data_IF_721572317178
#
_entry.id   IF_721572317178
#
_cell.length_a   1.000
_cell.length_b   1.000
_cell.length_c   1.000
_cell.angle_alpha   90.00
_cell.angle_beta   90.00
_cell.angle_gamma   90.00
#
_symmetry.space_group_name_H-M   'P 1'
#
loop_
_entity.id
_entity.type
_entity.pdbx_description
1 polymer ?
#
# COMPACT_ATOMS: atom_id res chain seq x y z
N UNK A 1 10.10 -11.94 -14.06
CA UNK A 1 10.38 -10.37 -13.51
C UNK A 1 11.56 -10.08 -13.73
N UNK A 2 11.85 -8.87 -13.99
CA UNK A 2 13.52 -8.32 -14.30
C UNK A 2 12.96 -6.92 -13.30
N UNK A 3 14.26 -6.70 -12.79
CA UNK A 3 14.42 -4.94 -11.85
C UNK A 3 13.34 -4.90 -10.79
N UNK A 4 12.75 -5.77 -10.08
CA UNK A 4 11.84 -6.07 -9.07
C UNK A 4 12.16 -5.37 -7.87
N UNK A 5 12.00 -4.23 -8.21
CA UNK A 5 12.27 -3.21 -6.57
C UNK A 5 11.49 -2.91 -5.63
N UNK A 6 12.00 -2.44 -4.59
CA UNK A 6 10.67 -1.93 -3.21
C UNK A 6 10.60 -0.40 -3.55
N UNK A 7 9.71 0.35 -3.67
CA UNK A 7 9.51 1.56 -3.16
C UNK A 7 9.87 2.19 -1.95
N UNK A 8 10.88 3.52 -1.65
CA UNK A 8 11.06 3.54 -0.64
C UNK A 8 10.34 4.22 -0.02
N UNK A 9 9.25 4.59 -0.66
CA UNK A 9 8.26 5.17 0.21
C UNK A 9 7.16 4.91 0.41
N UNK A 10 5.97 4.50 1.66
CA UNK A 10 4.61 4.27 1.84
C UNK A 10 3.90 4.26 0.97
N UNK A 11 2.86 3.27 0.80
CA UNK A 11 1.76 3.43 -0.11
C UNK A 11 0.27 3.51 0.57
N UNK A 12 0.21 3.15 1.44
CA UNK A 12 -0.82 3.27 2.12
C UNK A 12 -0.64 2.79 3.74
N UNK A 13 -1.22 2.64 4.57
CA UNK A 13 -1.50 1.99 5.81
C UNK A 13 -0.67 0.76 5.67
N UNK A 14 -0.08 0.27 6.37
CA UNK A 14 0.27 -1.41 5.93
C UNK A 14 0.67 -1.62 4.74
N UNK A 15 0.69 -0.67 4.03
CA UNK A 15 1.31 -0.97 2.11
C UNK A 15 2.57 -0.55 1.85
N UNK A 16 3.41 -1.50 1.03
CA UNK A 16 4.91 -0.82 0.36
C UNK A 16 4.34 -1.55 -1.51
N UNK A 17 4.69 -0.41 -1.99
CA UNK A 17 4.90 -0.89 -3.30
C UNK A 17 5.89 -1.44 -3.95
N UNK A 18 5.87 -2.36 -4.69
CA UNK A 18 6.92 -3.06 -5.56
C UNK A 18 6.39 -3.15 -7.16
N UNK A 19 7.62 -2.78 -7.73
CA UNK A 19 7.75 -2.69 -9.26
C UNK A 19 8.18 -3.05 -9.84
N UNK A 20 8.05 -3.97 -11.15
CA UNK A 20 9.21 -4.79 -11.57
C UNK A 20 8.64 -4.88 -13.44
N UNK A 21 9.75 -4.94 -14.10
CA UNK A 21 9.28 -5.91 -15.44
C UNK A 21 9.06 -6.76 -15.88
N UNK A 22 7.84 -7.38 -16.90
CA UNK A 22 8.06 -8.86 -17.29
C UNK A 22 9.13 -8.68 -17.89
N UNK A 23 10.05 -9.91 -18.00
CA UNK A 23 10.80 -10.62 -18.58
C UNK A 23 10.25 -10.61 -20.13
N UNK A 24 10.84 -9.80 -21.51
CA UNK A 24 10.70 -10.22 -22.17
C UNK A 24 10.13 -11.32 -23.21
N UNK A 25 8.64 -11.29 -23.31
CA UNK A 25 8.20 -12.67 -23.54
C UNK A 25 8.07 -12.49 -25.32
N UNK A 26 9.32 -13.24 -25.75
CA UNK A 26 9.46 -13.37 -26.76
C UNK A 26 8.43 -14.27 -27.41
N UNK A 27 7.03 -14.12 -28.00
CA UNK A 27 6.11 -15.27 -27.89
C UNK A 27 4.70 -14.61 -28.53
N UNK A 28 3.90 -15.17 -28.86
CA UNK A 28 2.61 -14.99 -29.46
C UNK A 28 1.65 -14.49 -28.63
N UNK A 29 2.21 -14.45 -27.52
CA UNK A 29 1.14 -13.96 -26.26
C UNK A 29 0.87 -12.75 -25.48
N UNK A 30 -0.29 -12.49 -25.52
CA UNK A 30 -0.56 -10.98 -25.29
C UNK A 30 0.13 -10.62 -23.65
N UNK A 31 1.29 -9.92 -23.73
CA UNK A 31 2.14 -9.21 -23.01
C UNK A 31 1.31 -8.95 -21.19
N UNK A 32 0.61 -7.72 -21.66
CA UNK A 32 -0.53 -7.67 -20.57
C UNK A 32 -0.97 -8.54 -19.82
N UNK A 33 -2.11 -9.35 -20.42
CA UNK A 33 -2.59 -10.37 -20.14
C UNK A 33 -1.71 -11.85 -19.12
N UNK A 34 -0.26 -11.51 -19.51
CA UNK A 34 1.10 -12.72 -19.42
C UNK A 34 1.44 -12.07 -18.23
N UNK A 35 1.62 -10.65 -18.23
CA UNK A 35 1.52 -9.53 -16.97
C UNK A 35 1.10 -10.55 -15.75
N UNK A 36 -0.17 -10.57 -15.31
CA UNK A 36 -1.30 -10.91 -14.39
C UNK A 36 -1.84 -12.24 -14.39
N UNK A 37 -0.72 -13.31 -15.48
CA UNK A 37 -0.41 -14.49 -15.00
C UNK A 37 0.21 -15.39 -14.09
N UNK A 38 1.47 -14.53 -14.36
CA UNK A 38 2.86 -15.21 -14.15
C UNK A 38 3.17 -14.11 -12.49
N UNK A 39 3.34 -14.92 -11.26
CA UNK A 39 3.48 -14.40 -10.42
C UNK A 39 5.01 -13.85 -9.86
N UNK A 40 5.35 -13.52 -9.02
CA UNK A 40 6.30 -13.41 -8.30
C UNK A 40 6.77 -13.94 -6.78
N UNK A 41 7.89 -14.16 -6.90
CA UNK A 41 8.15 -14.75 -5.45
C UNK A 41 9.09 -13.98 -4.56
N UNK A 42 8.41 -12.91 -3.26
CA UNK A 42 8.67 -12.32 -2.37
C UNK A 42 9.01 -12.85 -1.17
N UNK A 43 9.67 -12.45 -0.08
CA UNK A 43 10.33 -12.97 1.10
C UNK A 43 9.97 -11.68 1.89
N UNK A 44 8.87 -12.03 2.87
CA UNK A 44 8.19 -10.80 3.59
C UNK A 44 8.51 -11.83 4.88
N UNK A 45 8.65 -10.88 5.86
CA UNK A 45 8.64 -11.47 7.42
C UNK A 45 9.69 -12.85 7.44
N UNK A 46 10.30 -13.21 6.80
CA UNK A 46 10.97 -14.48 6.37
C UNK A 46 10.34 -16.25 5.95
N UNK A 47 9.28 -15.26 5.46
CA UNK A 47 8.09 -16.28 4.61
C UNK A 47 7.92 -15.93 3.17
N UNK A 48 8.30 -17.18 2.45
CA UNK A 48 8.22 -17.00 1.09
C UNK A 48 6.74 -16.94 0.61
N UNK A 49 6.41 -15.53 0.10
CA UNK A 49 5.24 -15.65 -0.61
C UNK A 49 5.26 -15.12 -2.19
N UNK A 50 4.20 -15.78 -2.89
CA UNK A 50 4.31 -16.01 -4.30
C UNK A 50 2.70 -15.12 -4.60
N UNK A 51 3.07 -14.19 -5.44
CA UNK A 51 1.93 -13.32 -5.84
C UNK A 51 1.83 -13.05 -7.20
N UNK A 52 0.58 -13.05 -7.77
CA UNK A 52 1.08 -12.15 -8.72
C UNK A 52 0.32 -10.72 -8.95
N UNK A 53 1.04 -9.43 -10.05
CA UNK A 53 0.77 -8.31 -9.89
C UNK A 53 -0.68 -8.31 -9.33
N UNK A 54 -0.77 -6.96 -8.95
CA UNK A 54 -2.09 -6.48 -8.45
C UNK A 54 -2.28 -5.25 -9.83
N UNK A 55 -1.69 -5.00 -10.16
CA UNK A 55 -2.01 -3.64 -11.39
C UNK A 55 -0.85 -4.54 -12.80
N UNK A 56 -0.87 -4.01 -13.60
CA UNK A 56 -0.14 -4.49 -15.17
C UNK A 56 -0.62 -2.88 -16.05
N UNK A 57 0.87 -2.40 -16.38
CA UNK A 57 0.47 -1.41 -17.35
C UNK A 57 1.37 -1.56 -18.37
N UNK A 58 1.50 -1.02 -19.45
CA UNK A 58 2.57 -0.56 -20.17
C UNK A 58 3.33 0.66 -19.57
N UNK A 59 4.44 0.75 -19.89
CA UNK A 59 5.54 1.31 -19.62
C UNK A 59 6.87 1.49 -20.46
N UNK A 60 7.21 2.94 -21.35
CA UNK A 60 8.09 2.81 -22.51
C UNK A 60 8.44 1.54 -22.91
N UNK A 61 7.18 1.03 -23.66
CA UNK A 61 7.40 -0.58 -24.63
C UNK A 61 7.81 -1.55 -23.33
N UNK A 62 8.08 -1.40 -22.51
CA UNK A 62 7.27 -3.11 -21.33
C UNK A 62 6.58 -3.01 -21.02
N UNK A 63 6.53 -4.73 -20.28
CA UNK A 63 5.03 -4.48 -19.13
C UNK A 63 5.23 -4.34 -17.90
N UNK A 64 5.33 -3.40 -17.02
CA UNK A 64 5.09 -3.05 -15.66
C UNK A 64 4.21 -3.62 -14.62
N UNK A 65 4.68 -4.54 -13.84
CA UNK A 65 4.13 -5.40 -12.89
C UNK A 65 4.02 -4.65 -11.79
N UNK A 66 2.96 -4.31 -10.99
CA UNK A 66 2.91 -3.27 -9.38
C UNK A 66 2.25 -4.39 -8.51
N UNK A 67 3.03 -4.35 -7.11
CA UNK A 67 2.16 -4.98 -6.48
C UNK A 67 2.25 -4.48 -5.12
N UNK A 68 1.15 -4.84 -4.30
CA UNK A 68 0.91 -4.09 -2.66
C UNK A 68 0.95 -5.05 -1.80
N UNK A 69 2.32 -5.18 -1.18
CA UNK A 69 2.26 -5.98 -0.17
C UNK A 69 2.64 -5.73 1.17
N UNK A 70 1.87 -6.16 2.56
CA UNK A 70 2.31 -5.60 3.67
C UNK A 70 3.39 -5.27 4.01
N UNK A 71 3.27 -4.12 4.42
CA UNK A 71 4.99 -3.66 5.19
C UNK A 71 4.74 -2.86 6.92
N UNK A 72 4.63 -3.81 7.68
CA UNK A 72 4.41 -2.85 9.09
C UNK A 72 5.39 -1.38 9.49
N UNK A 73 5.91 -1.41 8.47
CA UNK A 73 7.01 -0.30 8.56
C UNK A 73 6.21 1.16 8.05
N UNK A 74 5.32 1.03 7.11
CA UNK A 74 4.44 1.67 6.94
C UNK A 74 2.97 1.75 7.86
N UNK A 75 3.25 1.91 8.99
CA UNK A 75 2.39 2.14 9.74
C UNK A 75 2.78 3.80 10.39
N UNK A 76 1.95 4.88 10.20
CA UNK A 76 2.31 6.12 10.48
C UNK A 76 1.78 6.21 12.03
N UNK A 77 2.51 6.81 12.73
CA UNK A 77 2.69 7.18 14.27
C UNK A 77 1.76 8.12 14.93
N UNK A 78 0.98 7.53 15.85
CA UNK A 78 -0.12 8.67 16.13
C UNK A 78 0.51 9.78 17.61
N UNK A 79 0.46 10.74 17.11
CA UNK A 79 1.19 11.51 18.48
C UNK A 79 0.25 12.60 19.42
N UNK A 80 0.73 13.19 20.17
CA UNK A 80 -0.71 14.20 20.77
C UNK A 80 -2.19 13.75 21.24
N UNK A 81 -2.75 12.50 21.21
CA UNK A 81 -3.51 12.22 21.64
C UNK A 81 -4.64 13.06 22.43
N UNK A 82 -5.79 13.62 21.88
CA UNK A 82 -6.49 14.32 22.61
C UNK A 82 -7.82 13.72 22.67
N UNK A 83 -8.42 13.47 24.10
CA UNK A 83 -9.69 12.69 24.14
C UNK A 83 -10.61 13.75 24.36
N UNK A 84 -11.58 13.89 23.17
CA UNK A 84 -12.73 15.58 24.02
C UNK A 84 -13.99 14.57 24.28
N UNK A 85 -13.90 13.48 24.88
CA UNK A 85 -15.45 12.59 25.28
C UNK A 85 -16.56 12.95 24.24
N UNK A 86 -17.35 12.53 24.97
CA UNK A 86 -18.60 12.15 24.32
C UNK A 86 -18.86 13.21 23.48
N UNK A 87 -19.52 13.29 22.11
CA UNK A 87 -20.42 14.60 21.35
C UNK A 87 -21.90 14.28 21.63
N UNK A 88 -22.07 15.79 22.32
CA UNK A 88 -23.38 15.90 22.69
C UNK A 88 -24.27 15.67 21.49
N UNK A 89 -24.08 16.19 20.30
CA UNK A 89 -24.88 16.05 19.36
C UNK A 89 -25.58 15.40 18.71
N UNK A 90 -24.66 13.51 19.02
CA UNK A 90 -25.01 12.18 18.12
C UNK A 90 -24.41 11.26 19.67
N UNK A 91 -25.83 10.35 20.16
CA UNK A 91 -25.65 9.36 20.65
C UNK A 91 -24.27 8.54 20.83
N UNK A 92 -23.64 7.73 21.46
CA UNK A 92 -22.62 6.73 21.08
C UNK A 92 -21.46 7.16 20.53
N UNK A 93 -21.35 8.55 19.78
CA UNK A 93 -20.20 8.88 19.47
C UNK A 93 -19.44 10.07 20.77
N UNK A 94 -17.92 9.27 20.33
CA UNK A 94 -16.86 10.12 21.02
C UNK A 94 -15.80 10.70 20.14
N UNK A 95 -15.28 11.43 20.14
CA UNK A 95 -14.05 12.38 19.77
C UNK A 95 -12.90 12.23 20.39
N UNK A 96 -11.90 11.77 19.51
CA UNK A 96 -10.73 11.74 19.66
C UNK A 96 -9.88 12.59 18.28
N UNK A 97 -8.83 12.83 18.69
CA UNK A 97 -7.74 13.24 17.65
C UNK A 97 -6.34 12.99 17.96
N UNK A 98 -5.82 13.02 16.90
CA UNK A 98 -4.27 12.30 17.03
C UNK A 98 -3.60 13.23 16.03
N UNK A 99 -2.20 13.91 16.11
CA UNK A 99 -1.28 14.11 14.95
C UNK A 99 -0.99 13.13 14.25
N UNK A 100 -0.71 13.17 13.03
CA UNK A 100 -0.28 11.95 12.26
C UNK A 100 1.07 12.05 11.88
N UNK A 101 2.26 11.58 12.84
CA UNK A 101 3.89 11.86 12.53
C UNK A 101 4.54 11.03 11.82
N UNK A 102 5.74 10.86 11.24
CA UNK A 102 6.70 9.83 10.67
C UNK A 102 6.00 9.59 9.26
N UNK A 103 5.35 10.83 8.64
CA UNK A 103 4.95 10.63 7.14
C UNK A 103 6.58 11.29 6.31
N UNK A 104 6.75 10.74 5.51
CA UNK A 104 7.77 10.64 4.67
C UNK A 104 7.28 12.01 3.23
N UNK A 105 8.62 12.71 3.21
CA UNK A 105 8.14 13.71 2.08
C UNK A 105 7.33 13.62 1.51
N UNK A 106 7.31 13.31 0.33
CA UNK A 106 6.43 12.50 -0.59
C UNK A 106 5.53 11.41 -0.50
N UNK A 107 5.24 11.38 1.04
CA UNK A 107 4.00 10.35 0.89
C UNK A 107 2.66 10.58 1.07
N UNK A 108 1.99 10.26 1.03
CA UNK A 108 0.35 10.82 1.05
C UNK A 108 -0.22 10.44 2.24
N UNK A 109 -0.45 11.57 3.12
CA UNK A 109 -1.00 11.52 4.55
C UNK A 109 -2.07 10.96 4.69
N UNK A 110 -3.22 11.35 3.48
CA UNK A 110 -4.69 11.10 3.42
C UNK A 110 -4.52 9.56 3.49
N UNK A 111 -3.64 9.21 2.09
CA UNK A 111 -3.61 7.69 1.75
C UNK A 111 -2.68 7.07 2.89
N UNK A 112 -2.08 7.14 3.77
CA UNK A 112 -1.71 6.61 4.20
C UNK A 112 -2.67 6.40 5.28
N UNK A 113 -4.13 7.48 6.31
CA UNK A 113 -4.71 7.36 7.41
C UNK A 113 -6.37 6.78 6.91
N UNK A 114 -6.51 7.20 5.23
CA UNK A 114 -7.87 7.11 4.86
C UNK A 114 -7.83 5.16 4.85
N UNK A 115 -7.19 4.61 4.21
CA UNK A 115 -6.74 3.17 4.01
C UNK A 115 -6.50 2.17 5.26
N UNK A 116 -6.55 2.76 6.82
CA UNK A 116 -6.60 2.16 7.79
C UNK A 116 -7.63 1.13 7.80
N UNK A 117 -7.19 0.22 8.25
CA UNK A 117 -8.44 -1.12 8.46
C UNK A 117 -9.89 -1.06 8.70
N UNK A 118 -10.35 -1.66 8.73
CA UNK A 118 -11.87 -1.22 9.20
C UNK A 118 -12.05 -0.70 10.63
N UNK A 119 -10.96 -1.26 11.73
CA UNK A 119 -10.72 -0.96 12.85
C UNK A 119 -10.98 0.52 13.18
N UNK A 120 -10.14 1.19 12.38
CA UNK A 120 -9.69 2.72 12.45
C UNK A 120 -10.38 3.48 11.46
N UNK A 121 -12.07 2.89 10.97
CA UNK A 121 -12.53 3.38 10.08
C UNK A 121 -14.00 4.46 10.64
N UNK A 122 -13.48 5.28 11.59
CA UNK A 122 -14.43 6.04 12.57
C UNK A 122 -13.97 7.34 12.98
N UNK A 123 -12.52 7.71 12.05
CA UNK A 123 -11.85 9.05 12.09
C UNK A 123 -12.88 10.17 11.07
N UNK A 124 -13.57 10.52 11.03
CA UNK A 124 -14.36 11.44 10.49
C UNK A 124 -13.60 12.98 11.03
N UNK A 125 -12.89 13.43 10.36
CA UNK A 125 -12.43 14.93 10.52
C UNK A 125 -13.22 15.99 9.93
#
# INVERSE_FOLDING_TARGET
>A
WTDVSEDPQCYAYDKKRYTGFLKDGRGKLDPLRTCYEVPFKFVLNGQEVEKKPDVCEWDGGRVRGTWFLGAPSCRPLLQNIIDYGCIESESGYRRIEAEVVDIGKNEDWYRLCGYSSPLLSNFHY
#
